data_IF_818933894403
#
_entry.id   IF_818933894403
#
_cell.length_a   1.000
_cell.length_b   1.000
_cell.length_c   1.000
_cell.angle_alpha   90.00
_cell.angle_beta   90.00
_cell.angle_gamma   90.00
#
_symmetry.space_group_name_H-M   'P 1'
#
loop_
_entity.id
_entity.type
_entity.pdbx_description
1 polymer ?
#
# COMPACT_ATOMS: atom_id res chain seq x y z
N UNK A 1 6.86 3.80 19.51
CA UNK A 1 7.69 3.29 18.35
C UNK A 1 8.86 4.51 18.40
N UNK A 2 9.88 4.24 18.18
CA UNK A 2 11.22 5.03 17.58
C UNK A 2 11.18 5.28 16.06
N UNK A 3 10.90 6.35 15.22
CA UNK A 3 10.95 7.10 14.20
C UNK A 3 11.70 5.98 13.24
N UNK A 4 12.50 4.86 13.45
CA UNK A 4 14.07 4.69 12.82
C UNK A 4 13.50 3.30 12.33
N UNK A 5 12.58 2.59 12.87
CA UNK A 5 12.53 1.10 13.06
C UNK A 5 11.90 0.47 11.28
N UNK A 6 13.05 -0.29 10.64
CA UNK A 6 12.40 -0.89 9.09
C UNK A 6 12.13 -2.14 9.33
N UNK A 7 11.22 -3.02 7.86
CA UNK A 7 11.27 -3.72 7.98
C UNK A 7 12.28 -5.08 7.86
N UNK A 8 12.43 -5.93 8.53
CA UNK A 8 13.68 -6.63 8.32
C UNK A 8 14.76 -6.03 9.33
N UNK A 9 14.64 -5.81 9.85
CA UNK A 9 15.87 -5.05 10.56
C UNK A 9 16.59 -5.93 11.65
N UNK A 10 16.27 -7.09 11.71
CA UNK A 10 16.60 -8.06 12.10
C UNK A 10 17.86 -9.39 11.69
N UNK A 11 17.74 -8.67 10.28
CA UNK A 11 18.12 -9.83 9.30
C UNK A 11 18.88 -9.17 8.20
N UNK A 12 18.84 -8.08 8.01
CA UNK A 12 19.55 -7.16 7.23
C UNK A 12 19.92 -6.03 7.90
N UNK A 13 21.41 -4.91 7.29
CA UNK A 13 21.33 -3.69 7.00
C UNK A 13 20.71 -2.89 6.18
N UNK A 14 20.33 -1.33 6.71
CA UNK A 14 19.60 -0.63 6.08
C UNK A 14 20.09 -0.49 4.61
N UNK A 15 19.44 -0.93 3.66
CA UNK A 15 19.65 -0.93 2.15
C UNK A 15 19.53 0.78 2.09
N UNK A 16 19.53 1.33 1.29
CA UNK A 16 19.68 2.52 0.27
C UNK A 16 17.86 2.26 -0.72
N UNK A 17 17.94 3.74 -0.92
CA UNK A 17 16.52 3.74 -2.03
C UNK A 17 16.93 2.72 -3.89
N UNK A 18 18.45 3.56 -3.72
CA UNK A 18 18.82 3.11 -4.91
C UNK A 18 19.38 1.20 -5.15
N UNK A 19 19.58 0.82 -3.92
CA UNK A 19 20.23 -0.59 -4.05
C UNK A 19 19.27 -1.46 -3.91
N UNK A 20 17.63 -1.33 -3.33
CA UNK A 20 16.40 -1.63 -2.68
C UNK A 20 15.30 -1.97 -4.05
N UNK A 21 14.96 -3.20 -4.26
CA UNK A 21 14.10 -3.60 -5.27
C UNK A 21 12.67 -2.88 -4.74
N UNK A 22 12.62 -3.55 -3.50
CA UNK A 22 10.93 -3.27 -2.78
C UNK A 22 11.10 -1.91 -1.72
N UNK A 23 9.97 -1.10 -1.87
CA UNK A 23 9.62 -0.13 -1.14
C UNK A 23 8.97 0.01 -0.12
N UNK A 24 8.80 -0.37 1.06
CA UNK A 24 7.92 -0.46 1.81
C UNK A 24 7.24 0.84 2.10
N UNK A 25 5.95 1.54 2.30
CA UNK A 25 5.75 2.73 2.26
C UNK A 25 4.58 2.21 3.54
N UNK A 26 4.55 2.62 4.80
CA UNK A 26 3.28 2.56 5.54
C UNK A 26 2.56 3.73 5.35
N UNK A 27 1.27 3.65 5.30
CA UNK A 27 0.11 4.41 5.31
C UNK A 27 -1.25 4.35 6.66
N UNK A 28 -0.91 5.03 7.53
CA UNK A 28 -1.77 4.54 8.85
C UNK A 28 -2.80 5.36 8.72
N UNK A 29 -3.56 4.41 7.22
CA UNK A 29 -5.06 5.92 7.42
C UNK A 29 -5.75 5.19 8.06
N UNK A 30 -6.79 6.08 8.58
CA UNK A 30 -8.40 5.22 9.44
C UNK A 30 -9.36 6.05 9.25
N UNK A 31 -9.83 6.16 8.35
CA UNK A 31 -11.40 7.09 8.69
C UNK A 31 -12.54 6.77 8.67
N UNK A 32 -12.40 5.58 7.62
CA UNK A 32 -13.94 4.95 7.34
C UNK A 32 -14.56 3.68 7.62
N UNK A 33 -13.56 2.95 8.68
CA UNK A 33 -14.05 1.80 9.21
C UNK A 33 -15.55 1.54 9.54
N UNK A 34 -15.95 0.36 9.57
CA UNK A 34 -17.66 0.40 9.71
C UNK A 34 -17.32 -0.37 10.75
N UNK A 35 -16.35 -0.36 11.53
CA UNK A 35 -16.52 -1.44 12.69
C UNK A 35 -15.10 -1.51 13.76
N UNK A 36 -15.08 -0.94 15.00
CA UNK A 36 -13.83 -0.74 15.87
C UNK A 36 -13.03 0.07 15.31
N UNK A 37 -11.89 0.15 15.83
CA UNK A 37 -10.31 1.75 15.91
C UNK A 37 -9.05 0.16 15.72
N UNK A 38 -8.25 0.87 15.31
CA UNK A 38 -6.89 0.85 15.45
C UNK A 38 -5.99 0.07 14.11
N UNK A 39 -7.03 0.53 13.18
CA UNK A 39 -6.46 -0.16 11.60
C UNK A 39 -5.35 0.82 11.51
N UNK A 40 -5.21 1.98 11.40
CA UNK A 40 -4.30 2.75 11.47
C UNK A 40 -2.82 2.41 12.32
N UNK A 41 -2.87 1.47 13.37
CA UNK A 41 -1.68 1.11 13.51
C UNK A 41 -0.69 -0.38 13.05
N UNK A 42 -1.49 -0.38 12.29
CA UNK A 42 -1.11 -1.83 11.38
C UNK A 42 -0.12 -1.79 10.36
N UNK A 43 0.44 -0.94 10.17
CA UNK A 43 1.58 -0.56 9.49
C UNK A 43 2.67 -0.90 10.12
N UNK A 44 2.98 -0.22 11.66
CA UNK A 44 3.71 0.04 12.43
C UNK A 44 3.29 -1.82 13.08
N UNK A 45 2.74 -2.46 13.43
CA UNK A 45 2.78 -3.41 13.88
C UNK A 45 3.36 -4.68 13.00
N UNK A 46 2.95 -4.64 11.37
CA UNK A 46 3.42 -5.42 10.57
C UNK A 46 4.86 -5.64 10.90
N UNK A 47 5.70 -3.94 10.57
CA UNK A 47 7.31 -3.53 10.84
C UNK A 47 7.68 -4.26 11.74
N UNK A 48 6.90 -4.07 13.14
CA UNK A 48 7.30 -4.57 13.87
C UNK A 48 7.66 -5.95 14.29
N UNK A 49 6.79 -7.08 14.18
CA UNK A 49 6.20 -7.82 13.92
C UNK A 49 7.16 -8.78 12.60
N UNK A 50 7.97 -8.12 11.72
CA UNK A 50 8.88 -8.33 10.95
C UNK A 50 10.03 -8.99 11.21
N UNK A 51 10.31 -8.47 12.13
CA UNK A 51 11.87 -8.77 13.14
C UNK A 51 11.80 -10.21 13.63
N UNK A 52 10.94 -11.01 13.22
CA UNK A 52 10.74 -12.20 13.87
C UNK A 52 10.61 -13.28 12.87
N UNK A 53 10.90 -12.59 10.66
CA UNK A 53 10.56 -13.45 10.17
C UNK A 53 12.00 -13.95 9.67
N UNK A 54 12.37 -14.72 9.02
CA UNK A 54 13.36 -15.05 8.63
C UNK A 54 13.76 -14.97 7.52
N UNK A 55 15.00 -14.62 6.64
CA UNK A 55 15.63 -13.96 5.58
C UNK A 55 15.21 -15.26 4.33
N UNK A 56 15.33 -16.52 4.75
CA UNK A 56 15.29 -17.75 3.74
C UNK A 56 14.07 -18.27 3.56
N UNK A 57 13.35 -17.91 2.66
CA UNK A 57 11.86 -18.68 2.46
C UNK A 57 11.72 -19.90 2.33
N UNK A 58 13.09 -20.88 2.07
CA UNK A 58 12.99 -22.37 1.75
C UNK A 58 13.51 -22.28 0.71
N UNK A 59 13.82 -21.54 -0.09
CA UNK A 59 14.51 -21.67 -1.50
C UNK A 59 14.96 -20.73 -2.31
N UNK A 60 15.29 -19.77 -1.75
CA UNK A 60 16.23 -18.41 -1.52
C UNK A 60 16.21 -17.65 -0.83
N UNK A 61 17.02 -16.26 -1.22
CA UNK A 61 17.07 -15.16 -0.29
C UNK A 61 16.37 -13.94 -0.66
N UNK A 62 14.97 -14.15 -0.92
CA UNK A 62 14.61 -12.59 -1.31
C UNK A 62 15.16 -11.56 -0.71
N UNK A 63 15.69 -11.10 0.61
CA UNK A 63 16.09 -10.01 1.32
C UNK A 63 17.40 -9.49 0.33
N UNK A 64 18.12 -10.44 -0.44
CA UNK A 64 19.55 -10.04 -1.54
C UNK A 64 18.55 -9.16 -2.32
N UNK A 65 17.06 -8.75 -2.86
CA UNK A 65 16.86 -8.10 -3.55
C UNK A 65 16.78 -6.46 -3.30
N UNK A 66 17.22 -6.50 -1.67
CA UNK A 66 17.06 -4.85 -1.05
C UNK A 66 15.46 -4.84 -1.05
N UNK A 67 15.23 -3.85 0.41
CA UNK A 67 14.64 -3.46 0.58
C UNK A 67 14.56 -2.39 1.57
N UNK A 68 13.98 -1.39 1.09
CA UNK A 68 13.90 -0.39 2.16
C UNK A 68 12.53 0.17 2.67
N UNK A 69 12.17 0.78 3.56
CA UNK A 69 11.38 1.41 4.31
C UNK A 69 11.34 3.14 4.39
N UNK A 70 10.48 3.44 4.39
CA UNK A 70 9.77 4.75 3.53
C UNK A 70 9.11 5.39 5.02
N UNK A 71 9.41 6.84 5.27
CA UNK A 71 9.03 7.51 6.26
C UNK A 71 6.95 7.04 6.08
N UNK A 72 6.48 6.55 7.46
CA UNK A 72 5.13 6.67 6.84
C UNK A 72 4.38 8.19 6.33
N UNK A 73 3.25 7.89 6.00
CA UNK A 73 2.26 9.18 4.99
C UNK A 73 1.94 9.56 6.26
N UNK A 74 1.79 10.68 6.66
CA UNK A 74 0.88 11.93 6.99
C UNK A 74 -0.42 11.50 6.82
N UNK A 75 -1.33 10.83 7.24
CA UNK A 75 -2.73 11.32 7.41
C UNK A 75 -3.63 11.67 7.96
N UNK A 76 -3.23 12.91 8.75
CA UNK A 76 -3.68 13.81 9.16
C UNK A 76 -4.50 14.88 8.14
N UNK A 77 -3.87 15.20 7.09
CA UNK A 77 -5.25 15.74 6.07
C UNK A 77 -6.22 15.57 5.56
N UNK A 78 -6.89 15.78 4.78
CA UNK A 78 -8.35 15.20 4.01
C UNK A 78 -8.12 14.57 3.27
N UNK A 79 -9.11 13.43 2.53
CA UNK A 79 -8.72 12.06 2.47
C UNK A 79 -8.26 12.85 0.83
N UNK A 80 -8.62 13.02 -0.32
CA UNK A 80 -7.90 13.59 -1.12
C UNK A 80 -6.50 13.98 -1.30
N UNK A 81 -6.31 15.15 0.10
CA UNK A 81 -4.69 14.73 0.24
C UNK A 81 -3.87 14.10 0.51
N UNK A 82 -4.55 13.41 1.67
CA UNK A 82 -3.79 11.68 1.82
C UNK A 82 -3.54 11.42 0.45
N UNK A 83 -4.46 10.58 -0.31
CA UNK A 83 -4.52 10.06 -1.10
C UNK A 83 -3.47 10.20 -2.69
N UNK A 84 -3.26 11.86 -2.51
CA UNK A 84 -2.61 12.70 -4.13
C UNK A 84 -1.10 12.41 -3.39
N UNK A 85 -1.17 12.35 -1.80
CA UNK A 85 0.53 12.15 -1.48
C UNK A 85 1.32 10.56 -1.29
N UNK A 86 0.01 9.38 -1.31
CA UNK A 86 0.47 8.30 -2.02
C UNK A 86 0.40 7.86 -2.86
N UNK A 87 -0.19 8.87 -3.90
CA UNK A 87 -0.24 8.40 -5.16
C UNK A 87 0.91 8.97 -5.74
N UNK A 88 1.27 10.07 -5.10
CA UNK A 88 2.84 10.86 -5.57
C UNK A 88 4.15 10.28 -4.95
N UNK A 89 3.74 9.72 -3.81
CA UNK A 89 4.99 8.73 -3.33
C UNK A 89 5.40 7.08 -4.61
N UNK A 90 3.98 6.73 -4.60
CA UNK A 90 4.15 5.35 -5.49
C UNK A 90 4.68 5.66 -6.50
N UNK A 91 4.18 6.96 -7.14
CA UNK A 91 4.93 7.10 -8.68
C UNK A 91 6.24 7.33 -8.42
N UNK A 92 7.04 7.91 -7.37
CA UNK A 92 7.96 8.38 -7.73
C UNK A 92 9.01 6.85 -7.53
N UNK A 93 8.57 6.03 -7.07
CA UNK A 93 9.09 4.63 -6.38
C UNK A 93 8.86 3.70 -7.56
N UNK A 94 7.65 4.22 -8.77
CA UNK A 94 7.53 3.15 -10.03
C UNK A 94 8.51 3.93 -11.31
N UNK A 95 8.74 5.67 -11.06
CA UNK A 95 9.74 5.88 -12.02
C UNK A 95 11.43 5.61 -11.65
N UNK A 96 11.68 5.10 -10.31
CA UNK A 96 13.04 4.37 -9.66
C UNK A 96 13.00 3.38 -10.67
N UNK A 97 11.77 2.42 -11.31
CA UNK A 97 11.66 1.47 -11.62
C UNK A 97 11.85 0.12 -10.86
N UNK A 98 11.48 0.41 -9.11
CA UNK A 98 10.96 0.01 -8.14
C UNK A 98 9.66 -0.26 -7.79
N UNK A 99 9.59 -1.70 -6.89
CA UNK A 99 8.21 -2.32 -6.70
C UNK A 99 7.92 -1.91 -5.47
N UNK A 100 6.52 -0.86 -5.24
CA UNK A 100 6.10 -0.41 -4.19
C UNK A 100 5.32 -1.33 -3.45
N UNK A 101 5.55 -1.83 -2.32
CA UNK A 101 4.65 -2.47 -1.26
C UNK A 101 4.10 -1.66 -0.18
N UNK A 102 2.69 -1.19 -0.04
CA UNK A 102 2.06 -0.34 0.78
C UNK A 102 1.34 -1.29 1.96
N UNK A 103 1.35 -0.78 2.84
CA UNK A 103 1.47 -1.28 4.46
C UNK A 103 0.09 -0.16 4.87
N UNK A 104 -1.15 -0.73 4.82
CA UNK A 104 -2.15 0.21 4.72
C UNK A 104 -2.51 0.10 6.29
N UNK A 105 -3.98 0.97 6.38
CA UNK A 105 -4.79 1.01 7.98
C UNK A 105 -5.80 0.04 6.70
N UNK A 106 -6.69 1.09 6.58
CA UNK A 106 -7.90 0.97 5.93
C UNK A 106 -7.71 0.70 4.16
N UNK A 107 -8.60 0.16 3.15
CA UNK A 107 -8.16 -0.84 2.21
C UNK A 107 -8.53 0.71 1.28
N UNK A 108 -8.92 1.78 1.80
CA UNK A 108 -8.97 2.92 1.27
C UNK A 108 -7.70 3.24 0.54
N UNK A 109 -6.35 2.92 1.07
CA UNK A 109 -5.42 3.68 1.00
C UNK A 109 -4.94 2.50 -0.47
N UNK A 110 -5.49 1.50 -1.13
CA UNK A 110 -5.28 0.75 -2.38
C UNK A 110 -5.60 1.68 -3.55
N UNK A 111 -6.44 2.88 -3.58
CA UNK A 111 -6.72 3.41 -4.35
C UNK A 111 -5.80 3.96 -4.76
N UNK A 112 -4.53 4.85 -4.40
CA UNK A 112 -3.91 5.85 -4.85
C UNK A 112 -2.68 5.51 -5.33
N UNK A 113 -2.28 4.14 -5.14
CA UNK A 113 -1.42 3.17 -6.01
C UNK A 113 -1.46 2.37 -7.52
N UNK A 114 -3.15 2.40 -7.23
CA UNK A 114 -3.42 1.43 -8.36
C UNK A 114 -3.51 2.95 -9.40
N UNK A 115 -3.86 3.93 -9.03
CA UNK A 115 -3.65 5.16 -9.76
C UNK A 115 -2.59 5.66 -10.44
N UNK A 116 -1.63 5.31 -9.30
CA UNK A 116 -0.13 5.83 -9.72
C UNK A 116 -0.05 5.03 -10.80
N UNK A 117 0.00 3.24 -10.37
CA UNK A 117 0.22 2.24 -11.42
C UNK A 117 -0.51 2.71 -13.07
N UNK A 118 -1.73 3.04 -13.14
CA UNK A 118 -2.01 3.42 -14.16
C UNK A 118 -1.55 4.71 -15.00
N UNK A 119 -0.87 5.19 -14.33
CA UNK A 119 -0.16 6.52 -14.95
C UNK A 119 1.07 6.06 -15.54
N UNK A 120 1.78 5.39 -14.75
CA UNK A 120 2.83 4.73 -15.36
C UNK A 120 3.18 3.73 -16.55
N UNK A 121 2.12 2.52 -16.32
CA UNK A 121 1.85 1.53 -17.02
C UNK A 121 1.18 1.62 -18.26
N UNK A 122 0.58 1.09 -19.57
CA UNK A 122 -0.12 1.08 -20.69
C UNK A 122 -0.99 0.38 -19.97
N UNK A 123 -1.05 -1.00 -19.82
CA UNK A 123 -2.09 -1.54 -18.99
C UNK A 123 -1.44 -1.98 -17.57
N UNK A 124 -2.50 -1.88 -16.76
CA UNK A 124 -2.58 -2.39 -15.55
C UNK A 124 -3.88 -3.40 -15.22
N UNK A 125 -3.35 -4.58 -14.53
CA UNK A 125 -4.62 -5.71 -14.06
C UNK A 125 -4.53 -5.63 -12.56
N UNK A 126 -5.44 -5.58 -11.94
CA UNK A 126 -5.71 -5.66 -10.40
C UNK A 126 -6.39 -6.80 -10.21
N UNK A 127 -5.63 -7.67 -8.94
CA UNK A 127 -6.02 -8.84 -8.40
C UNK A 127 -6.24 -8.49 -7.23
N UNK A 128 -7.37 -8.73 -6.87
CA UNK A 128 -7.92 -8.09 -5.10
C UNK A 128 -8.36 -9.05 -4.51
N UNK A 129 -7.97 -9.59 -3.26
CA UNK A 129 -8.14 -11.22 -2.67
C UNK A 129 -8.67 -10.32 -1.24
N UNK A 130 -9.85 -10.79 -1.47
CA UNK A 130 -10.94 -9.64 -0.36
C UNK A 130 -12.29 -10.19 -0.37
N UNK A 131 -12.61 -10.36 1.00
CA UNK A 131 -13.87 -11.05 1.19
C UNK A 131 -14.97 -10.43 0.91
N UNK A 132 -15.11 -9.22 0.41
CA UNK A 132 -15.67 -8.02 0.06
C UNK A 132 -15.44 -7.20 -1.32
N UNK A 133 -16.69 -7.30 -2.36
CA UNK A 133 -16.13 -6.49 -3.40
C UNK A 133 -15.83 -5.15 -3.78
N UNK A 134 -16.48 -4.37 -2.78
CA UNK A 134 -15.82 -3.16 -2.49
C UNK A 134 -16.54 -2.03 -3.42
N UNK A 135 -17.59 -2.59 -3.84
CA UNK A 135 -18.26 -1.56 -5.18
C UNK A 135 -19.09 -0.73 -5.22
N UNK A 136 -19.46 -0.42 -3.40
CA UNK A 136 -20.36 0.35 -3.50
C UNK A 136 -20.14 1.88 -3.77
N UNK A 137 -21.26 2.39 -4.26
CA UNK A 137 -21.29 3.93 -5.08
C UNK A 137 -20.63 4.72 -3.42
N UNK A 138 -21.03 4.59 -2.33
CA UNK A 138 -21.14 5.56 -1.34
C UNK A 138 -21.29 5.01 -0.24
N UNK A 139 -20.45 4.99 0.91
CA UNK A 139 -20.95 4.75 2.30
C UNK A 139 -20.83 5.95 3.24
N UNK A 140 -22.09 5.76 3.91
CA UNK A 140 -21.98 6.52 4.90
C UNK A 140 -21.44 8.49 4.43
N UNK A 141 -21.87 8.92 3.34
CA UNK A 141 -21.67 10.23 2.78
C UNK A 141 -20.32 9.88 1.95
N UNK A 142 -19.65 8.92 1.90
CA UNK A 142 -18.40 9.16 1.35
C UNK A 142 -18.06 8.28 0.06
N UNK A 143 -17.76 9.04 -0.74
CA UNK A 143 -17.29 7.75 -2.16
C UNK A 143 -15.73 7.45 -1.94
N UNK A 144 -15.65 7.97 -1.16
CA UNK A 144 -13.85 7.38 -0.58
C UNK A 144 -13.62 6.61 0.60
N UNK A 145 -14.81 5.84 0.42
CA UNK A 145 -14.77 4.53 1.62
C UNK A 145 -13.68 3.48 1.22
N UNK A 146 -13.43 2.47 2.37
CA UNK A 146 -13.24 0.97 2.10
C UNK A 146 -13.68 0.52 1.46
N UNK A 147 -15.20 0.52 1.73
CA UNK A 147 -16.01 -0.14 0.44
C UNK A 147 -16.44 0.32 -0.69
N UNK A 148 -15.75 1.52 -1.42
CA UNK A 148 -16.16 1.78 -2.06
C UNK A 148 -14.71 2.00 -3.17
N UNK A 149 -13.79 1.83 -3.12
CA UNK A 149 -12.44 1.68 -3.41
C UNK A 149 -12.44 1.16 -4.85
N UNK A 150 -12.80 -0.29 -5.00
CA UNK A 150 -12.62 -0.69 -5.95
C UNK A 150 -13.67 -0.13 -7.07
N UNK A 151 -15.06 0.30 -6.73
CA UNK A 151 -15.95 1.24 -7.76
C UNK A 151 -15.01 2.37 -8.45
N UNK A 152 -14.38 2.82 -7.55
CA UNK A 152 -13.63 4.04 -7.98
C UNK A 152 -12.52 3.97 -8.93
N UNK A 153 -11.50 2.66 -8.73
CA UNK A 153 -10.66 2.68 -9.82
C UNK A 153 -11.33 1.58 -11.27
N UNK A 154 -12.80 1.05 -10.90
CA UNK A 154 -13.08 0.93 -11.85
C UNK A 154 -14.17 1.90 -12.93
N UNK A 155 -14.42 2.89 -12.29
CA UNK A 155 -14.90 4.22 -13.18
C UNK A 155 -13.61 4.82 -13.58
N UNK A 156 -12.41 4.42 -13.30
CA UNK A 156 -11.39 5.47 -14.46
C UNK A 156 -10.97 4.08 -15.46
N UNK A 157 -11.98 4.26 -16.34
CA UNK A 157 -12.11 3.44 -17.58
C UNK A 157 -10.83 3.66 -18.69
N UNK A 158 -9.73 4.21 -18.34
CA UNK A 158 -8.23 4.59 -19.01
C UNK A 158 -7.57 2.62 -19.37
N UNK A 159 -7.87 2.16 -18.50
CA UNK A 159 -7.27 0.58 -19.10
C UNK A 159 -7.34 -0.48 -17.62
N UNK A 160 -8.67 -0.86 -17.22
CA UNK A 160 -8.98 -1.42 -16.37
C UNK A 160 -9.40 -2.76 -17.06
N UNK A 161 -8.67 -4.17 -17.11
CA UNK A 161 -9.21 -5.36 -16.64
C UNK A 161 -9.57 -6.00 -15.68
N UNK A 162 -10.47 -6.09 -15.00
CA UNK A 162 -10.79 -6.87 -13.81
C UNK A 162 -10.97 -8.32 -14.00
N UNK A 163 -10.01 -8.90 -13.19
CA UNK A 163 -10.76 -10.26 -12.91
C UNK A 163 -10.85 -11.31 -11.91
N UNK A 164 -12.20 -11.30 -11.26
CA UNK A 164 -12.84 -11.72 -10.21
C UNK A 164 -12.53 -12.93 -10.44
N UNK A 165 -11.96 -13.69 -9.76
CA UNK A 165 -11.90 -14.75 -9.35
C UNK A 165 -13.38 -15.09 -8.03
N UNK A 166 -14.26 -16.01 -8.42
CA UNK A 166 -15.08 -16.17 -6.83
C UNK A 166 -14.74 -17.62 -6.73
#
# INVERSE_FOLDING_TARGET
>A
MTDDQFFLESESERCSQEDSLFHILPVPYEKTVSYGTGTAGGPAAIIASSQQLEAFDGISLPLESGIYTHKAVDCSGNDTEVLAEIEKKTASIFAMGKIPVILGGEHTVSYAPIMAAKKHFDVVGVVHFDAHADLRDELDGSKLSHACVMRRVHEDRKSTRLNSSH
#
